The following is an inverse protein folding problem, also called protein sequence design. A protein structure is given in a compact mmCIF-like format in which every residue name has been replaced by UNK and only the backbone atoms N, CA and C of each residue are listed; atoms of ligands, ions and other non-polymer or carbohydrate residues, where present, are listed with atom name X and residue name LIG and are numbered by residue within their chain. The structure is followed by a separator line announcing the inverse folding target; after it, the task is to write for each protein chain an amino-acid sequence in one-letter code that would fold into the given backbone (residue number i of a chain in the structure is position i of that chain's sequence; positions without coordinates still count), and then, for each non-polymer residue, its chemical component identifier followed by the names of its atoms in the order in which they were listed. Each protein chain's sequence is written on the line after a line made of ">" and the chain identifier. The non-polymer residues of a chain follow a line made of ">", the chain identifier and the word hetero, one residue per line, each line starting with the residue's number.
data_IF_249769215911
#
_entry.id   IF_249769215911
#
_cell.length_a   1.000
_cell.length_b   1.000
_cell.length_c   1.000
_cell.angle_alpha   90.00
_cell.angle_beta   90.00
_cell.angle_gamma   90.00
#
_symmetry.space_group_name_H-M   'P 1'
#
loop_
_entity.id
_entity.type
_entity.pdbx_description
1 polymer ?
#
# COMPACT_ATOMS: atom_id res chain seq x y z
N UNK A 1 -3.51 1.38 71.08
CA UNK A 1 -3.40 0.03 70.07
C UNK A 1 -4.49 0.53 69.06
N UNK A 2 -5.71 0.83 69.36
CA UNK A 2 -6.94 0.52 68.49
C UNK A 2 -6.64 1.50 67.33
N UNK A 3 -6.45 2.42 67.55
CA UNK A 3 -6.17 4.03 66.57
C UNK A 3 -5.01 3.93 65.84
N UNK A 4 -3.51 3.10 66.27
CA UNK A 4 -2.31 2.87 65.64
C UNK A 4 -2.69 1.97 64.19
N UNK A 5 -3.49 0.40 64.48
CA UNK A 5 -3.94 -0.46 63.26
C UNK A 5 -4.80 0.34 62.57
N UNK A 6 -5.90 1.02 63.10
CA UNK A 6 -6.56 2.20 62.35
C UNK A 6 -6.31 3.02 61.27
N UNK A 7 -4.93 3.60 61.70
CA UNK A 7 -4.29 4.63 60.47
C UNK A 7 -3.55 3.60 59.60
N UNK A 8 -2.60 2.68 60.28
CA UNK A 8 -2.02 1.32 58.68
C UNK A 8 -3.13 0.61 58.09
N UNK A 9 -4.71 0.36 58.53
CA UNK A 9 -5.54 0.37 57.92
C UNK A 9 -5.81 1.01 56.67
N UNK A 10 -6.13 2.20 56.90
CA UNK A 10 -6.31 3.56 56.28
C UNK A 10 -5.24 3.45 54.96
N UNK A 11 -4.13 3.89 55.23
CA UNK A 11 -2.60 3.86 54.84
C UNK A 11 -2.45 2.93 53.81
N UNK A 12 -3.03 1.13 53.71
CA UNK A 12 -2.95 0.03 53.12
C UNK A 12 -4.60 0.50 51.89
N UNK A 13 -5.40 0.88 52.38
CA UNK A 13 -6.56 1.38 51.77
C UNK A 13 -6.29 2.84 50.54
N UNK A 14 -5.60 3.42 50.99
CA UNK A 14 -4.73 4.11 49.88
C UNK A 14 -3.98 4.04 49.15
N UNK A 15 -3.15 3.03 49.67
CA UNK A 15 -2.05 2.52 48.97
C UNK A 15 -2.46 1.57 47.49
N UNK A 16 -3.25 0.75 47.92
CA UNK A 16 -4.90 0.04 47.27
C UNK A 16 -5.22 1.11 46.15
N UNK A 17 -5.92 1.84 46.59
CA UNK A 17 -6.44 3.30 45.44
C UNK A 17 -5.48 3.72 44.71
N UNK A 18 -4.40 4.01 45.29
CA UNK A 18 -2.96 4.79 44.11
C UNK A 18 -2.86 3.58 43.07
N UNK A 19 -2.91 2.30 43.36
CA UNK A 19 -2.15 1.19 42.84
C UNK A 19 -3.62 1.30 41.49
N UNK A 20 -4.71 1.13 42.30
CA UNK A 20 -5.92 0.71 40.82
C UNK A 20 -5.99 2.14 40.29
N UNK A 21 -6.04 3.15 40.82
CA UNK A 21 -5.92 4.62 39.74
C UNK A 21 -4.44 4.30 38.94
N UNK A 22 -3.60 3.94 38.79
CA UNK A 22 -2.20 3.37 38.67
C UNK A 22 -2.54 2.68 37.37
N UNK A 23 -3.27 1.67 37.55
CA UNK A 23 -3.41 0.49 36.59
C UNK A 23 -4.78 0.87 36.05
N UNK A 24 -5.24 0.92 36.39
CA UNK A 24 -6.17 2.14 35.39
C UNK A 24 -6.10 2.70 34.27
N UNK A 25 -5.00 3.97 35.24
CA UNK A 25 -4.31 4.90 34.04
C UNK A 25 -3.72 4.19 32.86
N UNK A 26 -2.95 3.33 33.46
CA UNK A 26 -1.90 2.48 32.50
C UNK A 26 -2.50 1.54 31.60
N UNK A 27 -4.20 1.33 31.85
CA UNK A 27 -4.89 0.25 30.93
C UNK A 27 -5.77 1.16 29.86
N UNK A 28 -5.87 2.51 30.61
CA UNK A 28 -6.12 3.56 29.22
C UNK A 28 -5.72 3.85 28.29
N UNK A 29 -3.95 4.45 28.75
CA UNK A 29 -3.01 4.70 27.91
C UNK A 29 -2.60 3.47 27.08
N UNK A 30 -2.33 2.36 27.48
CA UNK A 30 -2.03 1.27 26.86
C UNK A 30 -3.39 0.92 25.34
N UNK A 31 -4.56 1.67 25.97
CA UNK A 31 -5.56 0.76 25.20
C UNK A 31 -5.71 2.31 23.63
N UNK A 32 -5.42 3.62 24.32
CA UNK A 32 -6.01 4.70 23.66
C UNK A 32 -4.42 4.77 22.69
N UNK A 33 -3.19 4.49 23.50
CA UNK A 33 -2.16 4.62 22.61
C UNK A 33 -1.69 4.49 20.74
N UNK A 34 -2.10 2.86 20.91
CA UNK A 34 -2.40 2.70 19.33
C UNK A 34 -2.88 3.62 18.57
N UNK A 35 -4.30 3.55 18.79
CA UNK A 35 -5.44 4.87 17.60
C UNK A 35 -4.67 6.18 17.92
N UNK A 36 -4.52 7.07 19.01
CA UNK A 36 -3.95 7.76 19.08
C UNK A 36 -2.46 8.14 18.17
N UNK A 37 -1.84 7.30 17.88
CA UNK A 37 -0.85 7.24 17.27
C UNK A 37 -0.55 7.45 15.90
N UNK A 38 -1.88 6.56 15.79
CA UNK A 38 -2.74 6.08 14.14
C UNK A 38 -2.72 7.36 13.81
N UNK A 39 -4.08 8.04 14.42
CA UNK A 39 -4.72 9.08 14.03
C UNK A 39 -3.43 10.25 13.96
N UNK A 40 -2.07 10.58 14.79
CA UNK A 40 -1.56 11.31 14.58
C UNK A 40 -0.11 10.88 13.20
N UNK A 41 -0.26 9.93 13.16
CA UNK A 41 -0.08 9.63 11.55
C UNK A 41 -0.12 10.24 10.98
N UNK A 42 -1.46 10.22 10.57
CA UNK A 42 -2.63 10.25 9.40
C UNK A 42 -2.67 11.91 9.27
N UNK A 43 -2.67 12.55 10.51
CA UNK A 43 -2.45 14.24 10.53
C UNK A 43 -0.85 14.54 10.05
N UNK A 44 0.00 13.96 10.38
CA UNK A 44 1.11 14.45 10.12
C UNK A 44 1.08 14.25 8.30
N UNK A 45 1.11 12.80 7.62
CA UNK A 45 0.92 12.82 6.58
C UNK A 45 0.21 13.64 5.75
N UNK A 46 -1.09 13.80 6.79
CA UNK A 46 -1.53 15.15 5.54
C UNK A 46 -1.32 16.62 5.52
N UNK A 47 -1.04 16.26 6.69
CA UNK A 47 -0.11 18.31 6.43
C UNK A 47 0.81 18.11 5.57
N UNK A 48 1.78 17.56 5.66
CA UNK A 48 3.25 17.13 5.17
C UNK A 48 3.05 16.81 3.24
N UNK A 49 1.71 16.14 3.09
CA UNK A 49 1.91 15.54 1.56
C UNK A 49 0.47 15.86 1.01
N UNK A 50 -0.55 16.52 1.29
CA UNK A 50 -1.64 16.67 0.21
C UNK A 50 -1.79 18.07 0.00
N UNK A 51 -1.92 18.24 -1.48
CA UNK A 51 -1.61 19.58 -1.92
C UNK A 51 -3.28 20.15 -2.62
N UNK A 52 -3.61 20.97 -2.06
CA UNK A 52 -4.87 21.89 -2.34
C UNK A 52 -4.55 22.86 -3.64
N UNK A 53 -5.21 22.37 -4.55
CA UNK A 53 -5.32 23.84 -5.74
C UNK A 53 -7.36 23.34 -6.18
N UNK A 54 -7.77 24.64 -5.82
CA UNK A 54 -8.66 25.07 -5.88
C UNK A 54 -10.21 23.89 -5.27
N UNK A 55 -10.59 22.90 -6.41
CA UNK A 55 -11.22 21.92 -5.82
C UNK A 55 -11.05 20.41 -5.69
N UNK A 56 -9.51 20.40 -5.84
CA UNK A 56 -8.48 19.34 -6.24
C UNK A 56 -7.81 19.21 -5.29
N UNK A 57 -7.29 18.42 -4.87
CA UNK A 57 -6.05 18.21 -4.22
C UNK A 57 -5.57 16.77 -4.37
N UNK A 58 -3.96 16.55 -4.57
CA UNK A 58 -3.25 15.42 -5.18
C UNK A 58 -2.57 15.34 -3.61
N UNK A 59 -1.80 13.98 -3.74
CA UNK A 59 -0.68 13.52 -3.44
C UNK A 59 0.55 14.22 -3.50
N UNK A 60 1.50 14.63 -2.85
CA UNK A 60 2.62 15.40 -3.70
C UNK A 60 3.90 14.50 -3.47
N UNK A 61 4.15 13.47 -4.59
CA UNK A 61 5.50 12.57 -4.50
C UNK A 61 6.62 12.74 -4.86
N UNK A 62 6.61 14.30 -4.80
CA UNK A 62 7.80 15.63 -5.22
C UNK A 62 8.61 15.96 -4.32
N UNK A 63 8.90 16.75 -3.92
CA UNK A 63 9.41 17.46 -3.43
C UNK A 63 8.83 19.01 -2.45
N UNK A 64 9.53 19.89 -1.86
CA UNK A 64 8.64 20.95 -1.89
C UNK A 64 8.60 22.52 -2.76
N UNK A 65 9.71 21.84 -3.79
CA UNK A 65 10.34 22.78 -4.13
C UNK A 65 9.97 22.40 -5.85
N UNK A 66 9.67 21.06 -5.59
CA UNK A 66 9.56 20.34 -7.31
C UNK A 66 7.85 19.84 -7.08
N UNK A 67 6.72 20.18 -6.70
CA UNK A 67 6.16 19.07 -6.54
C UNK A 67 5.83 18.23 -7.56
N UNK A 68 5.58 17.04 -7.56
CA UNK A 68 4.50 15.85 -8.35
C UNK A 68 3.71 15.26 -7.62
N UNK A 69 2.40 14.99 -8.58
CA UNK A 69 1.43 14.54 -8.11
C UNK A 69 2.03 13.01 -9.20
N UNK A 70 1.35 11.75 -8.59
CA UNK A 70 1.62 10.28 -9.12
C UNK A 70 0.10 10.01 -9.18
N UNK A 71 0.30 8.81 -10.60
CA UNK A 71 -0.84 7.65 -9.77
C UNK A 71 -1.12 6.96 -8.80
N UNK A 72 -0.16 6.54 -8.71
CA UNK A 72 0.42 5.47 -7.68
C UNK A 72 0.33 6.35 -5.91
N UNK A 73 0.52 7.20 -6.15
CA UNK A 73 0.01 8.41 -4.73
C UNK A 73 -1.19 8.81 -4.72
N UNK A 74 -1.73 9.41 -5.61
CA UNK A 74 -3.00 9.61 -5.55
C UNK A 74 -4.08 8.43 -5.55
N UNK A 75 -3.53 7.21 -5.52
CA UNK A 75 -4.50 6.09 -5.36
C UNK A 75 -4.48 5.56 -3.87
N UNK A 76 -3.07 5.77 -3.44
CA UNK A 76 -2.72 5.59 -2.26
C UNK A 76 -3.60 6.48 -0.89
N UNK A 77 -3.29 7.83 -2.08
CA UNK A 77 -4.12 8.96 -0.54
C UNK A 77 -5.76 8.81 -0.65
N UNK A 78 -5.99 8.48 -1.96
CA UNK A 78 -7.41 7.87 -2.19
C UNK A 78 -7.94 6.91 -1.06
N UNK A 79 -6.60 5.79 -1.00
CA UNK A 79 -7.47 4.87 -0.07
C UNK A 79 -7.27 5.06 1.09
N UNK A 80 -5.81 5.84 2.01
CA UNK A 80 -5.93 6.23 3.34
C UNK A 80 -7.28 6.92 3.95
N UNK A 81 -7.49 8.47 2.87
CA UNK A 81 -8.39 8.65 2.98
C UNK A 81 -9.90 8.34 3.40
N UNK A 82 -10.00 7.51 2.49
CA UNK A 82 -11.34 6.46 2.46
C UNK A 82 -11.52 5.63 3.70
N UNK A 83 -10.14 4.90 4.51
CA UNK A 83 -10.20 4.15 5.26
C UNK A 83 -10.42 5.24 6.77
N UNK A 84 -9.74 6.29 6.33
CA UNK A 84 -9.70 7.25 7.83
C UNK A 84 -11.52 7.87 7.51
N UNK A 85 -11.63 7.77 6.71
CA UNK A 85 -13.23 8.32 6.74
C UNK A 85 -13.90 7.46 7.95
N UNK A 86 -13.77 5.73 7.67
CA UNK A 86 -14.47 5.05 8.62
C UNK A 86 -14.10 4.83 9.94
N UNK A 87 -13.17 5.54 10.15
CA UNK A 87 -12.49 6.02 11.21
C UNK A 87 -13.03 7.07 12.01
N UNK A 88 -13.83 8.01 11.39
CA UNK A 88 -14.02 9.71 11.80
C UNK A 88 -13.17 10.06 11.55
N UNK A 89 -12.14 10.18 10.84
CA UNK A 89 -10.90 11.13 11.01
C UNK A 89 -10.81 11.77 9.63
N UNK A 90 -11.88 11.53 8.74
CA UNK A 90 -11.82 12.06 7.10
C UNK A 90 -13.67 12.72 6.76
N UNK A 91 -13.33 13.52 6.18
CA UNK A 91 -14.89 13.69 5.61
C UNK A 91 -15.18 13.25 3.83
N UNK A 92 -16.02 13.05 3.46
CA UNK A 92 -16.47 13.08 2.20
C UNK A 92 -15.80 13.58 1.36
N UNK A 93 -16.15 15.26 1.69
CA UNK A 93 -15.16 16.18 0.91
C UNK A 93 -13.92 15.97 0.82
N UNK A 94 -13.34 15.47 1.69
CA UNK A 94 -11.89 15.27 1.45
C UNK A 94 -11.34 14.39 0.70
N UNK A 95 -11.95 13.30 0.19
CA UNK A 95 -12.24 12.18 -0.36
C UNK A 95 -12.39 12.76 -1.65
N UNK A 96 -14.03 13.81 -1.55
CA UNK A 96 -14.02 13.99 -3.18
C UNK A 96 -13.07 14.87 -3.63
N UNK A 97 -12.53 15.62 -2.91
CA UNK A 97 -11.65 16.66 -3.41
C UNK A 97 -10.10 15.68 -4.32
N UNK A 98 -9.53 14.94 -3.91
CA UNK A 98 -9.29 13.38 -4.11
C UNK A 98 -9.35 12.79 -5.43
N UNK A 99 -10.28 12.50 -5.39
CA UNK A 99 -11.52 12.12 -6.31
C UNK A 99 -11.22 13.22 -7.39
N UNK A 100 -11.73 14.37 -7.59
CA UNK A 100 -11.59 15.83 -8.49
C UNK A 100 -10.35 15.63 -9.26
N UNK A 101 -9.44 15.64 -8.30
CA UNK A 101 -8.02 15.71 -9.19
C UNK A 101 -7.65 14.49 -10.18
N UNK A 102 -7.98 13.32 -9.51
CA UNK A 102 -7.97 12.04 -10.09
C UNK A 102 -9.00 12.30 -11.34
N UNK A 103 -10.04 13.06 -11.57
CA UNK A 103 -10.68 12.97 -12.51
C UNK A 103 -10.15 14.04 -13.61
N UNK A 104 -9.74 14.89 -13.18
CA UNK A 104 -9.15 16.09 -14.01
C UNK A 104 -7.70 15.50 -14.78
N UNK A 105 -7.29 14.53 -14.18
CA UNK A 105 -6.00 13.98 -15.15
C UNK A 105 -6.04 12.53 -15.20
N UNK A 106 -7.12 12.49 -15.88
CA UNK A 106 -7.34 11.19 -16.91
C UNK A 106 -7.13 11.28 -18.40
N UNK A 107 -6.39 9.94 -18.71
CA UNK A 107 -5.85 9.99 -19.54
C UNK A 107 -6.85 9.66 -20.73
N UNK A 108 -5.93 9.83 -22.16
CA UNK A 108 -6.45 9.67 -23.37
C UNK A 108 -5.72 8.72 -24.13
N UNK A 109 -6.53 7.61 -24.66
CA UNK A 109 -5.93 7.03 -25.90
C UNK A 109 -6.93 6.93 -27.01
N UNK A 110 -5.93 6.55 -28.04
CA UNK A 110 -6.43 6.70 -29.36
C UNK A 110 -7.76 7.96 -29.30
N UNK A 111 -7.80 9.13 -28.98
CA UNK A 111 -8.26 10.21 -29.20
C UNK A 111 -9.55 10.44 -28.38
N UNK A 112 -9.47 9.29 -27.31
CA UNK A 112 -10.47 9.04 -26.52
C UNK A 112 -10.55 8.91 -24.86
N UNK A 113 -10.95 10.22 -24.19
CA UNK A 113 -10.76 10.06 -22.49
C UNK A 113 -11.40 8.83 -21.94
N UNK A 114 -10.05 8.18 -21.68
CA UNK A 114 -10.65 7.19 -20.49
C UNK A 114 -10.70 7.11 -18.97
N UNK A 115 -11.21 5.51 -18.42
CA UNK A 115 -11.25 6.14 -16.92
C UNK A 115 -9.60 6.01 -16.10
N UNK A 116 -8.89 5.82 -17.00
CA UNK A 116 -7.44 5.25 -16.00
C UNK A 116 -6.93 6.37 -15.89
N UNK A 117 -5.77 6.91 -15.15
CA UNK A 117 -5.21 8.20 -14.55
C UNK A 117 -3.54 8.22 -15.38
N UNK A 118 -3.46 9.57 -15.98
CA UNK A 118 -1.93 9.61 -16.50
C UNK A 118 -0.85 9.41 -14.92
N UNK A 119 0.11 8.72 -15.59
CA UNK A 119 0.70 8.61 -14.52
C UNK A 119 1.73 9.72 -13.48
N UNK A 120 1.92 10.66 -14.21
CA UNK A 120 2.43 11.87 -13.69
C UNK A 120 2.18 13.43 -13.99
N UNK A 121 2.05 13.97 -12.72
CA UNK A 121 1.74 15.89 -13.36
C UNK A 121 2.73 16.50 -12.30
N UNK A 122 3.51 17.53 -12.68
CA UNK A 122 4.53 17.94 -12.65
C UNK A 122 4.53 19.39 -13.15
N UNK A 123 5.33 20.73 -12.41
CA UNK A 123 5.50 21.87 -13.12
C UNK A 123 6.78 22.03 -13.86
N UNK A 124 6.48 22.88 -15.57
CA UNK A 124 7.63 22.75 -16.41
C UNK A 124 7.59 24.19 -16.65
N UNK A 125 8.61 25.47 -16.37
CA UNK A 125 8.39 26.55 -16.56
C UNK A 125 7.08 27.50 -16.24
N UNK A 126 6.67 27.06 -14.63
CA UNK A 126 6.04 27.17 -14.14
C UNK A 126 4.42 27.09 -14.28
N UNK A 127 4.09 26.46 -15.52
CA UNK A 127 2.91 25.41 -15.45
C UNK A 127 2.84 24.07 -15.14
N UNK A 128 1.46 23.61 -15.22
CA UNK A 128 0.91 22.18 -14.58
C UNK A 128 1.54 21.55 -15.85
N UNK A 129 2.03 20.20 -16.01
CA UNK A 129 2.12 19.54 -17.21
C UNK A 129 1.79 18.27 -16.26
N UNK A 130 1.19 17.62 -17.98
CA UNK A 130 0.63 15.94 -17.01
C UNK A 130 1.87 15.16 -18.43
N UNK A 131 2.36 14.16 -18.54
CA UNK A 131 2.42 13.31 -19.00
C UNK A 131 1.60 12.10 -19.41
N UNK A 132 1.24 11.77 -20.81
CA UNK A 132 0.46 10.99 -21.19
C UNK A 132 0.56 9.47 -20.31
N UNK A 133 -0.08 8.41 -20.49
CA UNK A 133 0.15 7.05 -20.19
C UNK A 133 -0.51 7.06 -19.03
N UNK A 134 -0.94 5.78 -18.65
CA UNK A 134 -1.06 5.35 -16.74
C UNK A 134 0.07 4.12 -16.78
N UNK A 135 -0.54 4.12 -15.36
CA UNK A 135 0.21 3.51 -14.57
C UNK A 135 -0.37 2.37 -13.58
N UNK A 136 -0.72 0.70 -13.76
CA UNK A 136 -1.68 0.09 -13.77
C UNK A 136 -1.65 0.40 -12.23
N UNK A 137 -0.73 0.22 -11.67
CA UNK A 137 -0.77 -0.17 -9.54
C UNK A 137 -1.42 1.53 -9.40
N UNK A 138 -1.33 2.21 -10.03
CA UNK A 138 -1.91 3.77 -9.63
C UNK A 138 -3.81 3.36 -9.55
N UNK A 139 -3.90 2.68 -11.13
CA UNK A 139 -5.51 2.93 -11.26
C UNK A 139 -6.36 1.53 -10.25
N UNK A 140 -5.66 0.15 -10.50
CA UNK A 140 -6.26 -0.33 -9.04
C UNK A 140 -6.36 0.09 -8.15
N UNK A 141 -5.12 0.84 -7.29
CA UNK A 141 -5.51 1.42 -5.90
C UNK A 141 -6.49 2.59 -6.32
N UNK A 142 -6.70 3.37 -7.80
CA UNK A 142 -7.74 4.24 -7.19
C UNK A 142 -8.90 3.39 -7.40
N UNK A 143 -9.52 2.14 -7.85
CA UNK A 143 -10.74 1.48 -8.42
C UNK A 143 -11.00 1.08 -6.68
N UNK A 144 -9.54 0.50 -5.93
CA UNK A 144 -9.98 -0.10 -4.42
C UNK A 144 -10.43 0.84 -3.67
N UNK A 145 -9.90 2.40 -3.70
CA UNK A 145 -10.61 3.38 -3.14
C UNK A 145 -11.77 3.75 -3.13
N UNK A 146 -12.07 3.59 -4.54
CA UNK A 146 -13.73 3.51 -4.90
C UNK A 146 -14.45 2.54 -3.87
N UNK A 147 -14.28 1.78 -4.21
CA UNK A 147 -15.31 0.33 -3.42
C UNK A 147 -15.27 0.73 -1.94
N UNK A 148 -14.31 1.10 -1.03
CA UNK A 148 -13.67 1.25 0.00
C UNK A 148 -14.85 2.69 0.36
N UNK A 149 -14.95 3.60 -0.90
CA UNK A 149 -15.34 4.90 -0.23
C UNK A 149 -17.18 4.71 -0.16
N UNK A 150 -17.37 3.80 -1.37
CA UNK A 150 -18.48 3.68 -1.27
C UNK A 150 -19.02 2.80 0.23
N UNK A 151 -18.71 2.25 0.63
CA UNK A 151 -18.52 1.54 1.95
C UNK A 151 -18.52 2.66 3.00
N UNK A 152 -17.72 3.63 3.18
CA UNK A 152 -17.59 4.67 4.11
C UNK A 152 -18.59 5.53 3.65
N UNK A 153 -19.21 6.08 2.97
CA UNK A 153 -19.96 6.75 2.67
C UNK A 153 -21.11 6.38 1.68
N UNK A 154 -22.11 5.71 2.61
CA UNK A 154 -23.00 5.07 1.94
C UNK A 154 -24.24 6.01 0.59
N UNK A 155 -24.37 7.01 0.88
CA UNK A 155 -25.13 8.25 -0.02
C UNK A 155 -25.09 8.53 -1.18
N UNK A 156 -23.26 8.26 -1.47
CA UNK A 156 -22.71 8.60 -2.57
C UNK A 156 -22.08 7.06 -3.17
N UNK A 157 -22.58 6.00 -2.55
CA UNK A 157 -21.96 4.53 -3.01
C UNK A 157 -22.14 4.53 -4.24
N UNK A 158 -23.08 4.95 -4.96
CA UNK A 158 -23.94 4.74 -6.40
C UNK A 158 -23.11 5.17 -7.26
N UNK A 159 -22.24 6.64 -6.90
CA UNK A 159 -21.71 7.01 -7.67
C UNK A 159 -19.98 7.05 -7.97
N UNK A 160 -19.74 6.61 -6.61
CA UNK A 160 -18.06 5.59 -6.28
C UNK A 160 -18.24 4.20 -6.94
N UNK A 161 -19.01 3.66 -7.25
CA UNK A 161 -18.71 2.15 -8.05
C UNK A 161 -19.16 2.26 -9.15
N UNK A 162 -19.95 3.56 -9.67
CA UNK A 162 -19.73 3.81 -11.10
C UNK A 162 -18.97 4.20 -11.96
N UNK A 163 -17.94 4.42 -11.10
CA UNK A 163 -16.22 5.23 -11.11
C UNK A 163 -15.67 3.93 -11.56
N UNK A 164 -15.64 3.15 -10.72
CA UNK A 164 -15.06 1.95 -10.01
C UNK A 164 -14.92 1.02 -11.43
N UNK A 165 -16.65 1.22 -12.05
CA UNK A 165 -16.51 -0.02 -12.85
C UNK A 165 -16.48 0.43 -14.34
N UNK A 166 -16.00 2.06 -14.68
CA UNK A 166 -15.27 2.53 -15.87
C UNK A 166 -14.11 2.17 -15.77
N UNK A 167 -13.33 2.22 -14.81
CA UNK A 167 -11.76 2.33 -14.21
C UNK A 167 -11.73 0.63 -14.37
N UNK A 168 -12.34 -0.31 -14.07
CA UNK A 168 -12.06 -1.55 -13.70
C UNK A 168 -12.43 -2.12 -15.56
N UNK A 169 -12.98 -1.53 -16.19
CA UNK A 169 -13.41 -2.22 -17.70
C UNK A 169 -12.46 -1.37 -18.47
N UNK A 170 -11.49 -0.21 -18.01
CA UNK A 170 -10.74 0.55 -19.00
C UNK A 170 -8.96 -0.46 -18.03
N UNK A 171 -8.78 -0.89 -17.83
CA UNK A 171 -8.18 -1.18 -17.11
C UNK A 171 -7.78 -2.54 -17.94
N UNK A 172 -8.86 -3.28 -18.39
CA UNK A 172 -9.31 -4.86 -19.16
C UNK A 172 -8.79 -4.21 -20.20
N UNK A 173 -9.40 -3.30 -20.61
CA UNK A 173 -9.15 -2.97 -22.08
C UNK A 173 -7.85 -2.47 -22.57
N UNK A 174 -7.15 -1.68 -21.66
CA UNK A 174 -6.12 -1.20 -21.82
C UNK A 174 -4.49 -1.34 -21.31
N UNK A 175 -4.80 -2.44 -20.19
CA UNK A 175 -3.48 -2.75 -19.77
C UNK A 175 -3.31 -4.13 -19.05
N UNK A 176 -4.64 -5.04 -19.89
CA UNK A 176 -4.63 -6.30 -20.07
C UNK A 176 -3.70 -7.11 -21.29
N UNK A 177 -2.70 -7.74 -20.40
CA UNK A 177 -2.25 -8.90 -22.20
C UNK A 177 -2.67 -9.82 -21.68
N UNK A 178 -3.81 -10.22 -23.13
CA UNK A 178 -4.32 -11.36 -23.39
C UNK A 178 -3.53 -12.60 -24.08
N UNK A 179 -2.26 -12.30 -24.32
CA UNK A 179 -1.49 -13.69 -24.28
C UNK A 179 -0.46 -14.10 -22.74
N UNK A 180 -0.38 -13.46 -22.12
CA UNK A 180 0.38 -14.02 -21.05
C UNK A 180 -0.84 -13.97 -19.35
N UNK A 181 -2.02 -13.30 -20.05
CA UNK A 181 -3.06 -13.61 -18.77
C UNK A 181 -2.72 -12.14 -18.16
N UNK A 182 -1.86 -11.73 -17.34
CA UNK A 182 -1.42 -10.65 -16.65
C UNK A 182 -1.90 -9.38 -17.36
N UNK A 183 -1.71 -8.13 -16.24
CA UNK A 183 -1.43 -6.79 -16.35
C UNK A 183 0.01 -6.23 -16.84
N UNK A 184 -0.26 -5.66 -17.89
CA UNK A 184 0.84 -4.78 -18.19
C UNK A 184 1.08 -3.94 -17.22
N UNK A 185 2.39 -3.22 -17.20
CA UNK A 185 2.74 -1.55 -16.60
C UNK A 185 2.33 -0.70 -16.53
N UNK A 186 1.04 -0.50 -17.94
CA UNK A 186 0.35 0.87 -18.43
C UNK A 186 -0.21 0.44 -19.40
N UNK A 187 -0.88 1.46 -20.08
CA UNK A 187 -1.26 1.27 -21.27
C UNK A 187 -0.29 2.11 -22.94
N UNK A 188 0.73 2.23 -22.24
CA UNK A 188 1.78 2.62 -23.36
C UNK A 188 2.65 1.34 -23.55
N UNK A 189 1.98 0.54 -22.74
CA UNK A 189 2.58 -1.29 -23.43
C UNK A 189 1.53 -1.59 -24.20
N UNK A 190 1.75 -2.22 -25.28
CA UNK A 190 1.16 -2.61 -26.75
C UNK A 190 1.49 -4.22 -27.07
N UNK A 191 1.27 -5.19 -28.18
CA UNK A 191 1.94 -6.21 -28.35
C UNK A 191 3.12 -6.25 -29.25
N UNK A 192 3.68 -4.73 -29.77
CA UNK A 192 4.96 -4.12 -30.28
C UNK A 192 6.00 -3.65 -29.69
N UNK A 193 5.20 -4.01 -28.08
CA UNK A 193 6.28 -3.56 -27.32
C UNK A 193 7.29 -4.16 -26.30
N UNK A 194 8.41 -3.96 -26.46
CA UNK A 194 9.36 -4.72 -26.04
C UNK A 194 8.77 -5.63 -24.80
N UNK A 195 8.20 -4.55 -23.49
CA UNK A 195 7.90 -5.02 -22.78
C UNK A 195 6.13 -5.72 -22.58
N UNK A 196 5.66 -5.79 -23.50
CA UNK A 196 4.40 -6.31 -23.15
C UNK A 196 4.36 -8.00 -22.80
N UNK A 197 5.51 -8.81 -22.75
CA UNK A 197 6.13 -9.64 -21.15
C UNK A 197 5.72 -8.98 -19.68
N UNK A 198 6.31 -8.13 -19.53
CA UNK A 198 6.63 -7.32 -18.52
C UNK A 198 5.86 -7.11 -17.62
N UNK A 199 6.06 -7.89 -16.63
CA UNK A 199 4.94 -7.93 -15.43
C UNK A 199 5.70 -7.26 -13.77
N UNK A 200 5.46 -6.45 -12.64
CA UNK A 200 5.81 -5.36 -12.32
C UNK A 200 5.08 -6.48 -11.22
N UNK A 201 5.84 -6.84 -10.24
CA UNK A 201 5.09 -7.76 -9.24
C UNK A 201 4.22 -7.79 -8.38
N UNK A 202 4.72 -6.26 -7.64
CA UNK A 202 3.96 -4.94 -6.86
C UNK A 202 2.28 -4.63 -7.41
N UNK A 203 1.99 -5.37 -8.98
CA UNK A 203 0.91 -5.45 -9.34
C UNK A 203 -0.23 -6.53 -9.04
N UNK A 204 0.72 -7.36 -8.41
CA UNK A 204 -0.44 -8.97 -8.32
C UNK A 204 -1.36 -7.95 -6.94
N UNK A 205 -2.05 -7.49 -6.83
CA UNK A 205 -3.09 -7.61 -5.79
C UNK A 205 -4.39 -8.29 -5.89
N UNK A 206 -4.18 -9.61 -4.93
CA UNK A 206 -5.37 -10.26 -5.37
C UNK A 206 -6.73 -10.28 -4.88
N UNK A 207 -6.49 -9.32 -3.47
CA UNK A 207 -7.82 -8.50 -2.81
C UNK A 207 -8.40 -7.70 -3.44
N UNK A 208 -7.99 -6.84 -4.42
CA UNK A 208 -8.43 -6.11 -5.43
C UNK A 208 -8.58 -6.65 -6.90
N UNK A 209 -8.37 -7.89 -7.24
CA UNK A 209 -8.71 -8.63 -7.85
C UNK A 209 -10.46 -9.41 -7.78
N UNK A 210 -9.68 -9.54 -6.47
CA UNK A 210 -11.46 -10.48 -6.11
C UNK A 210 -12.61 -9.55 -5.57
N UNK A 211 -12.55 -8.01 -5.21
CA UNK A 211 -13.22 -6.97 -5.53
C UNK A 211 -13.66 -6.44 -6.02
N UNK A 212 -13.04 -6.17 -7.62
CA UNK A 212 -13.09 -5.99 -8.50
C UNK A 212 -14.17 -6.67 -9.69
N UNK A 213 -13.79 -8.67 -9.50
CA UNK A 213 -14.86 -9.47 -10.03
C UNK A 213 -16.43 -9.42 -9.46
N UNK A 214 -16.26 -9.49 -8.20
CA UNK A 214 -17.25 -9.28 -7.41
C UNK A 214 -18.26 -7.71 -7.69
N UNK A 215 -17.72 -6.58 -7.57
CA UNK A 215 -18.29 -5.67 -7.65
C UNK A 215 -18.89 -5.11 -9.49
N UNK A 216 -17.52 -5.95 -10.40
CA UNK A 216 -18.42 -5.53 -11.59
C UNK A 216 -19.33 -6.65 -12.60
N UNK A 217 -18.58 -8.17 -11.77
CA UNK A 217 -19.58 -9.25 -12.16
C UNK A 217 -18.67 -9.50 -13.32
N UNK A 218 -17.31 -8.96 -13.49
CA UNK A 218 -16.43 -9.47 -14.80
C UNK A 218 -15.19 -10.77 -14.50
N UNK A 219 -15.69 -11.61 -14.90
CA UNK A 219 -15.06 -13.01 -14.10
C UNK A 219 -13.32 -13.21 -14.69
N UNK A 220 -13.26 -11.98 -15.56
CA UNK A 220 -11.33 -12.00 -16.19
C UNK A 220 -10.80 -12.00 -15.32
N UNK A 221 -11.54 -10.76 -13.87
CA UNK A 221 -10.52 -10.24 -13.06
C UNK A 221 -10.11 -11.40 -11.90
N UNK A 222 -10.64 -12.61 -12.03
CA UNK A 222 -10.29 -14.52 -11.57
C UNK A 222 -9.47 -14.87 -12.00
N UNK A 223 -9.18 -14.47 -13.87
CA UNK A 223 -8.12 -15.31 -14.59
C UNK A 223 -6.82 -14.43 -14.06
N UNK A 224 -7.21 -12.99 -14.26
CA UNK A 224 -6.08 -12.16 -13.89
C UNK A 224 -5.39 -12.72 -12.43
N UNK A 225 -6.38 -12.58 -11.47
CA UNK A 225 -5.41 -13.06 -10.14
C UNK A 225 -4.88 -14.33 -10.28
N UNK A 226 -5.74 -15.50 -10.72
CA UNK A 226 -5.18 -16.76 -11.03
C UNK A 226 -3.49 -16.74 -11.65
N UNK A 227 -3.22 -16.19 -12.59
CA UNK A 227 -2.61 -15.86 -13.60
C UNK A 227 -0.98 -15.35 -13.03
N UNK A 228 -1.64 -14.02 -11.93
CA UNK A 228 -0.62 -13.59 -11.86
C UNK A 228 -0.47 -13.71 -10.32
N UNK A 229 -0.67 -14.32 -9.31
CA UNK A 229 -0.47 -15.40 -8.82
C UNK A 229 0.16 -16.67 -8.23
N UNK A 230 0.22 -17.47 -9.93
CA UNK A 230 0.76 -18.20 -10.68
C UNK A 230 2.76 -18.04 -10.86
N UNK A 231 2.01 -16.95 -11.24
CA UNK A 231 4.02 -15.80 -11.98
C UNK A 231 4.72 -15.64 -10.63
N UNK A 232 3.62 -14.81 -9.54
CA UNK A 232 4.34 -14.66 -8.50
C UNK A 232 4.77 -15.82 -7.66
N UNK A 233 3.98 -17.01 -7.32
CA UNK A 233 4.38 -18.32 -6.91
C UNK A 233 5.85 -19.15 -7.75
N UNK A 234 6.25 -19.01 -8.66
CA UNK A 234 7.33 -19.31 -9.99
C UNK A 234 8.17 -18.67 -9.53
N UNK A 235 8.16 -17.52 -9.52
CA UNK A 235 9.20 -16.03 -9.11
C UNK A 235 9.77 -16.84 -7.55
N UNK A 236 9.49 -16.74 -6.26
CA UNK A 236 9.28 -17.42 -5.09
C UNK A 236 9.69 -18.27 -4.96
N UNK A 237 9.42 -19.68 -5.66
CA UNK A 237 9.89 -20.97 -6.10
C UNK A 237 12.02 -20.96 -6.58
N UNK A 238 12.15 -19.99 -6.86
CA UNK A 238 13.45 -20.27 -7.64
C UNK A 238 14.67 -19.53 -6.16
N UNK A 239 14.49 -19.06 -5.32
CA UNK A 239 15.00 -19.10 -4.46
C UNK A 239 14.54 -19.11 -2.39
N UNK A 240 15.23 -19.88 -1.65
CA UNK A 240 15.06 -20.13 -0.77
C UNK A 240 14.09 -18.64 0.33
N UNK A 241 14.67 -17.36 -0.26
CA UNK A 241 13.96 -16.52 0.10
C UNK A 241 12.78 -16.24 0.29
N UNK A 242 12.23 -16.79 -0.75
CA UNK A 242 10.82 -16.39 -1.42
C UNK A 242 10.49 -15.07 -1.92
N UNK A 243 11.70 -13.84 -2.15
CA UNK A 243 11.95 -12.57 -2.16
C UNK A 243 11.24 -13.17 -3.50
N UNK A 244 10.43 -11.65 -4.47
CA UNK A 244 10.53 -11.48 -5.81
C UNK A 244 10.60 -10.34 -6.30
N UNK A 245 11.15 -10.31 -7.42
CA UNK A 245 11.99 -8.76 -8.07
C UNK A 245 10.98 -7.67 -8.26
N UNK A 246 11.44 -6.56 -8.58
CA UNK A 246 10.18 -5.38 -8.81
C UNK A 246 9.87 -5.91 -10.38
N UNK A 247 10.53 -6.29 -10.81
CA UNK A 247 9.89 -6.69 -12.44
C UNK A 247 10.62 -8.09 -12.96
N UNK A 248 9.58 -9.20 -13.77
CA UNK A 248 9.98 -10.21 -14.04
C UNK A 248 8.87 -10.01 -15.47
N UNK A 249 10.33 -10.77 -16.58
CA UNK A 249 9.20 -11.64 -18.03
C UNK A 249 8.88 -12.55 -17.63
N UNK A 250 7.27 -12.43 -17.88
CA UNK A 250 6.08 -13.58 -17.97
C UNK A 250 5.79 -13.92 -19.25
N UNK A 251 5.15 -15.33 -19.15
CA UNK A 251 4.45 -16.16 -20.06
C UNK A 251 3.35 -16.46 -19.47
N UNK A 252 2.35 -17.21 -20.50
CA UNK A 252 0.95 -17.86 -19.82
C UNK A 252 1.71 -19.37 -18.64
N UNK A 253 3.13 -19.41 -18.98
CA UNK A 253 3.31 -20.69 -18.00
C UNK A 253 4.34 -20.85 -17.29
N UNK A 254 5.22 -18.98 -17.60
CA UNK A 254 6.44 -19.51 -16.98
C UNK A 254 6.83 -17.65 -16.24
N UNK A 255 7.75 -17.39 -15.23
CA UNK A 255 7.71 -16.51 -14.89
C UNK A 255 10.11 -16.27 -14.71
N UNK A 256 10.30 -14.76 -15.35
CA UNK A 256 12.02 -15.06 -14.25
C UNK A 256 12.25 -13.69 -14.88
N UNK A 257 12.79 -13.34 -13.55
CA UNK A 257 13.39 -11.56 -13.10
C UNK A 257 13.83 -11.12 -14.23
N UNK A 258 13.96 -9.83 -14.30
CA UNK A 258 14.48 -9.29 -16.01
C UNK A 258 16.23 -9.01 -15.38
N UNK A 259 16.86 -8.31 -16.41
CA UNK A 259 17.62 -8.08 -16.20
C UNK A 259 18.39 -6.37 -15.35
N UNK A 260 19.06 -6.07 -14.74
CA UNK A 260 19.56 -4.69 -14.49
C UNK A 260 19.34 -3.58 -15.83
N UNK A 261 18.87 -2.85 -15.31
CA UNK A 261 18.18 -1.36 -16.04
C UNK A 261 17.45 -1.20 -17.03
N UNK A 262 16.19 -2.66 -16.71
CA UNK A 262 15.56 -2.96 -18.38
C UNK A 262 14.62 -1.94 -18.04
N UNK A 263 14.04 -1.49 -17.14
CA UNK A 263 13.22 -0.10 -17.16
C UNK A 263 13.28 0.84 -16.06
N UNK A 264 13.64 0.57 -15.12
CA UNK A 264 13.82 1.63 -13.89
C UNK A 264 14.74 1.60 -13.28
N UNK A 265 15.52 0.83 -12.80
CA UNK A 265 16.75 0.83 -12.10
C UNK A 265 17.85 -0.38 -12.21
N UNK A 266 18.92 -0.47 -11.91
CA UNK A 266 19.84 -1.37 -12.07
C UNK A 266 19.69 -2.17 -10.83
N UNK A 267 18.35 -2.58 -10.45
CA UNK A 267 17.79 -3.51 -9.19
C UNK A 267 16.54 -4.26 -9.99
N UNK A 268 16.04 -3.98 -11.20
CA UNK A 268 14.47 -4.08 -11.69
C UNK A 268 14.53 -5.70 -11.53
N UNK A 269 15.63 -6.48 -11.40
CA UNK A 269 15.04 -8.05 -10.95
C UNK A 269 15.64 -8.48 -9.77
N UNK A 270 15.99 -7.31 -8.86
CA UNK A 270 16.09 -7.68 -7.61
C UNK A 270 14.94 -7.31 -6.66
N UNK A 271 14.72 -7.51 -4.90
CA UNK A 271 13.95 -7.30 -3.87
C UNK A 271 14.14 -5.77 -4.38
N UNK A 272 13.10 -4.94 -4.59
CA UNK A 272 13.62 -3.48 -4.91
C UNK A 272 12.61 -2.53 -4.24
N UNK A 273 12.02 -1.25 -4.70
CA UNK A 273 11.05 -0.19 -4.20
C UNK A 273 10.02 -0.38 -4.95
N UNK A 274 9.86 -1.53 -6.32
CA UNK A 274 8.63 -1.88 -6.53
C UNK A 274 8.23 -3.03 -5.55
N UNK A 275 8.74 -4.13 -5.39
CA UNK A 275 8.35 -5.61 -4.46
C UNK A 275 8.39 -5.16 -3.45
N UNK A 276 8.82 -4.00 -2.48
CA UNK A 276 8.85 -4.08 -0.82
C UNK A 276 7.53 -3.67 -0.49
N UNK A 277 6.19 -4.02 -1.56
CA UNK A 277 4.77 -3.98 -1.48
C UNK A 277 4.39 -5.15 -1.12
N UNK A 278 4.91 -6.31 -1.82
CA UNK A 278 4.30 -6.86 -2.18
C UNK A 278 3.92 -8.01 -0.80
N UNK A 279 4.82 -7.73 0.54
CA UNK A 279 4.31 -8.41 1.16
C UNK A 279 3.17 -7.59 1.97
N UNK A 280 2.30 -5.94 1.79
CA UNK A 280 1.41 -5.98 2.47
C UNK A 280 0.38 -6.26 1.46
N UNK A 281 0.25 -6.51 -0.07
CA UNK A 281 -0.38 -6.79 -0.88
C UNK A 281 -1.02 -8.15 -0.96
N UNK A 282 -0.32 -9.30 -0.19
CA UNK A 282 -0.36 -10.58 0.17
C UNK A 282 -1.08 -10.86 1.18
N UNK A 283 -1.14 -9.23 2.21
CA UNK A 283 -0.90 -10.16 4.19
C UNK A 283 -2.31 -10.80 4.17
N UNK A 284 -3.64 -9.71 3.18
CA UNK A 284 -4.82 -10.04 3.92
C UNK A 284 -5.32 -10.67 3.25
N UNK A 285 -4.78 -11.59 2.06
CA UNK A 285 -5.26 -12.83 0.95
C UNK A 285 -5.50 -14.18 1.70
N UNK A 286 -6.83 -14.30 1.08
CA UNK A 286 -6.99 -15.67 1.37
C UNK A 286 -6.64 -16.75 0.90
N UNK A 287 -6.04 -16.74 -0.36
CA UNK A 287 -5.51 -17.65 -1.54
C UNK A 287 -4.21 -18.31 -1.06
N UNK A 288 -4.14 -19.70 -1.24
CA UNK A 288 -3.01 -20.13 -0.68
C UNK A 288 -1.90 -19.95 -1.19
N UNK A 289 -1.77 -19.48 -2.72
CA UNK A 289 -0.32 -19.33 -3.44
C UNK A 289 -0.16 -17.83 -2.54
N UNK A 290 -0.83 -17.04 -1.70
CA UNK A 290 -0.44 -15.71 -1.82
C UNK A 290 -0.07 -15.62 -0.81
N UNK A 291 -0.67 -16.63 0.67
CA UNK A 291 -0.17 -17.40 1.82
C UNK A 291 1.36 -17.96 1.74
N UNK A 292 1.59 -18.55 0.89
CA UNK A 292 2.54 -19.47 0.27
C UNK A 292 4.18 -18.26 0.08
N UNK A 293 3.49 -17.34 -0.67
CA UNK A 293 4.54 -16.75 -1.18
C UNK A 293 5.11 -15.72 0.04
N UNK A 294 4.18 -14.95 0.80
CA UNK A 294 3.82 -14.43 1.98
C UNK A 294 4.75 -15.00 3.16
N UNK A 295 4.22 -16.11 3.45
CA UNK A 295 5.05 -17.01 4.98
C UNK A 295 6.58 -17.18 4.44
N UNK A 296 6.62 -17.32 2.91
CA UNK A 296 8.21 -17.87 2.65
C UNK A 296 9.29 -16.57 2.58
N UNK A 297 8.90 -15.07 1.98
CA UNK A 297 9.66 -14.07 2.40
C UNK A 297 9.30 -12.98 4.05
N UNK A 298 8.00 -13.26 4.94
CA UNK A 298 8.41 -13.28 5.71
C UNK A 298 9.30 -14.43 7.22
N UNK A 299 9.32 -15.14 6.65
CA UNK A 299 10.29 -16.22 7.25
C UNK A 299 11.70 -15.83 7.26
N UNK A 300 12.17 -15.16 5.89
CA UNK A 300 13.51 -15.02 5.51
C UNK A 300 13.46 -13.30 6.13
N UNK A 301 12.88 -12.65 6.11
CA UNK A 301 12.67 -11.33 6.94
C UNK A 301 13.27 -11.35 8.52
N UNK A 302 12.39 -12.45 9.45
CA UNK A 302 12.78 -12.94 10.22
C UNK A 302 13.72 -13.27 10.78
N UNK A 303 14.91 -14.03 10.14
CA UNK A 303 16.21 -14.41 10.26
C UNK A 303 16.73 -13.35 9.92
N UNK A 304 16.84 -12.61 9.71
CA UNK A 304 17.51 -11.00 9.66
C UNK A 304 18.30 -10.52 10.93
N UNK A 305 19.17 -9.94 11.06
CA UNK A 305 19.31 -9.34 12.49
C UNK A 305 18.75 -7.76 12.49
N UNK A 306 18.31 -7.31 11.09
CA UNK A 306 17.84 -6.03 10.70
C UNK A 306 17.45 -6.05 9.35
N UNK A 307 16.05 -5.56 8.90
CA UNK A 307 15.49 -5.46 7.70
C UNK A 307 15.65 -4.37 7.45
N UNK A 308 16.66 -4.36 6.11
CA UNK A 308 17.28 -3.06 5.43
C UNK A 308 16.83 -2.76 4.17
N UNK A 309 16.93 -1.76 3.17
CA UNK A 309 16.15 -1.71 1.92
C UNK A 309 16.61 -2.40 0.80
N UNK A 310 16.28 -3.15 0.73
CA UNK A 310 16.45 -3.91 -0.31
C UNK A 310 17.22 -4.96 -0.18
N UNK A 311 16.68 -6.29 -0.99
CA UNK A 311 17.94 -7.52 -1.13
C UNK A 311 18.20 -8.21 -2.90
N UNK A 312 19.10 -8.56 -3.22
CA UNK A 312 18.95 -9.45 -3.92
C UNK A 312 18.12 -10.85 -3.57
N UNK A 313 17.57 -11.65 -4.78
CA UNK A 313 16.66 -12.40 -4.32
C UNK A 313 17.59 -14.13 -3.77
N UNK A 314 18.51 -13.71 -3.21
CA UNK A 314 19.29 -14.60 -2.66
C UNK A 314 19.36 -14.23 -1.28
N UNK A 315 18.75 -12.77 -1.40
CA UNK A 315 18.90 -12.55 0.36
C UNK A 315 20.52 -11.61 1.05
N UNK A 316 20.64 -11.34 -0.16
CA UNK A 316 22.11 -10.51 0.02
C UNK A 316 21.75 -8.94 0.47
N UNK A 317 21.74 -8.39 1.57
CA UNK A 317 21.31 -6.46 1.55
C UNK A 317 22.11 -5.86 0.43
N UNK A 318 21.10 -5.42 -0.27
CA UNK A 318 21.77 -4.27 -1.27
C UNK A 318 21.90 -2.97 -0.90
N UNK A 319 21.19 -2.33 -0.26
CA UNK A 319 21.39 -0.83 0.60
C UNK A 319 21.23 -1.25 2.45
N UNK A 320 22.43 -1.16 3.23
CA UNK A 320 22.41 -1.49 4.53
C UNK A 320 21.70 0.22 5.41
N UNK A 321 20.67 0.09 5.25
CA UNK A 321 19.53 1.57 5.90
C UNK A 321 18.27 0.68 6.15
N UNK A 322 17.97 1.36 7.14
CA UNK A 322 16.00 1.32 6.96
C UNK A 322 15.51 1.77 6.30
N UNK A 323 14.33 1.68 5.69
CA UNK A 323 13.47 2.76 5.02
C UNK A 323 11.78 2.40 5.27
N UNK A 324 11.16 2.96 5.77
CA UNK A 324 10.10 2.92 6.29
C UNK A 324 8.97 2.29 5.20
N UNK A 325 9.54 2.45 3.58
CA UNK A 325 8.57 1.56 2.67
C UNK A 325 8.71 0.29 2.71
N UNK A 326 10.01 -0.46 3.06
CA UNK A 326 10.06 -1.38 3.20
C UNK A 326 9.39 -2.14 4.50
N UNK A 327 9.81 -1.71 6.16
CA UNK A 327 9.36 -1.84 6.97
C UNK A 327 7.81 -1.63 7.12
N UNK A 328 7.23 -0.81 6.69
CA UNK A 328 5.89 -0.49 7.16
C UNK A 328 5.03 -2.12 6.30
N UNK A 329 5.21 -2.67 5.00
CA UNK A 329 4.32 -3.29 4.10
C UNK A 329 5.16 -4.96 4.88
N UNK A 330 6.45 -4.94 5.75
CA UNK A 330 6.55 -6.28 6.50
C UNK A 330 5.73 -6.32 7.69
N UNK A 331 5.60 -4.87 8.63
CA UNK A 331 4.97 -4.57 9.73
C UNK A 331 3.55 -5.10 9.98
N UNK A 332 3.15 -4.94 8.71
CA UNK A 332 1.38 -4.98 8.18
C UNK A 332 1.30 -6.62 8.30
N UNK A 333 2.33 -7.03 6.79
CA UNK A 333 2.10 -8.70 7.09
C UNK A 333 1.83 -9.44 8.48
N UNK A 334 3.24 -9.09 9.18
CA UNK A 334 2.93 -9.57 10.46
C UNK A 334 1.76 -9.39 11.18
N UNK A 335 1.56 -8.51 11.32
CA UNK A 335 0.41 -7.68 11.78
C UNK A 335 -0.91 -8.48 11.68
N UNK A 336 -1.20 -9.21 10.47
CA UNK A 336 -2.28 -9.73 10.19
C UNK A 336 -2.27 -11.27 10.01
N UNK A 337 -0.57 -12.15 10.14
CA UNK A 337 -0.38 -13.20 10.04
C UNK A 337 0.27 -13.89 11.32
N UNK A 338 0.05 -13.39 12.61
CA UNK A 338 0.64 -13.85 13.95
C UNK A 338 0.61 -15.45 13.70
N UNK A 339 1.65 -15.43 14.74
CA UNK A 339 1.40 -17.66 15.07
C UNK A 339 2.44 -17.97 14.17
N UNK A 340 2.82 -17.48 13.02
CA UNK A 340 3.27 -18.06 11.78
C UNK A 340 4.89 -18.55 11.68
N UNK A 341 5.29 -18.26 12.81
CA UNK A 341 6.88 -17.97 13.22
C UNK A 341 7.51 -17.06 12.87
N UNK A 342 7.19 -16.00 12.92
CA UNK A 342 7.62 -14.51 12.43
C UNK A 342 7.53 -13.26 12.92
N UNK A 343 6.82 -13.82 14.09
CA UNK A 343 6.29 -12.70 15.41
C UNK A 343 7.19 -11.48 15.78
N UNK A 344 8.35 -11.84 15.60
CA UNK A 344 9.26 -10.80 16.09
C UNK A 344 9.14 -9.54 15.22
N UNK A 345 9.23 -9.87 13.94
CA UNK A 345 9.01 -8.70 13.05
C UNK A 345 8.07 -7.93 13.59
N UNK A 346 7.12 -8.22 14.57
CA UNK A 346 5.77 -7.39 15.08
C UNK A 346 6.45 -6.23 15.97
N UNK A 347 7.50 -6.68 16.44
CA UNK A 347 8.35 -5.55 17.32
C UNK A 347 9.14 -4.80 16.86
N UNK A 348 10.17 -5.49 15.80
CA UNK A 348 11.48 -4.73 15.28
C UNK A 348 10.66 -3.90 14.67
N UNK A 349 9.79 -4.04 13.46
CA UNK A 349 9.04 -3.24 12.21
C UNK A 349 8.28 -2.10 12.54
N UNK A 350 7.45 -2.25 14.30
CA UNK A 350 6.74 -0.90 14.89
C UNK A 350 7.40 0.05 14.87
N UNK A 351 8.98 -0.14 15.03
CA UNK A 351 10.11 1.55 15.42
C UNK A 351 9.29 2.20 13.86
N UNK A 352 9.19 1.73 13.01
CA UNK A 352 8.54 2.80 12.08
C UNK A 352 7.66 4.25 12.45
N UNK A 353 6.75 4.00 13.51
CA UNK A 353 6.19 4.85 14.35
C UNK A 353 6.97 5.33 15.17
N UNK A 354 8.69 4.83 15.74
CA UNK A 354 9.17 5.62 16.95
C UNK A 354 9.59 7.10 16.52
N UNK A 355 9.50 7.81 14.99
CA UNK A 355 9.94 8.84 14.67
C UNK A 355 8.33 9.93 13.87
N UNK A 356 9.24 10.62 13.88
CA UNK A 356 7.99 11.52 12.76
C UNK A 356 8.49 10.63 11.84
N UNK A 357 7.29 11.27 10.83
CA UNK A 357 6.96 10.75 8.81
C UNK A 357 8.19 12.15 8.54
N UNK A 358 9.45 11.30 7.60
CA UNK A 358 10.14 11.91 6.82
C UNK A 358 9.68 12.63 5.71
N UNK A 359 9.77 13.85 5.90
CA UNK A 359 8.97 15.21 5.09
C UNK A 359 9.66 14.96 3.36
N UNK A 360 11.08 14.21 3.73
CA UNK A 360 11.76 13.93 2.05
C UNK A 360 11.40 12.55 1.61
N UNK A 361 10.69 11.77 2.17
CA UNK A 361 10.62 10.26 1.76
C UNK A 361 8.80 10.06 1.55
N UNK A 362 8.38 10.34 0.27
CA UNK A 362 6.86 10.59 0.24
C UNK A 362 6.38 8.72 0.29
N UNK A 363 7.45 8.00 -0.12
CA UNK A 363 7.01 6.87 -0.44
C UNK A 363 7.00 6.27 0.68
N UNK A 364 8.37 5.93 2.03
CA UNK A 364 7.99 5.46 3.34
C UNK A 364 6.58 6.14 3.98
N UNK A 365 7.21 7.32 4.42
CA UNK A 365 5.92 8.39 4.81
C UNK A 365 4.14 7.64 4.35
N UNK A 366 4.10 7.35 3.41
CA UNK A 366 2.86 7.13 2.44
C UNK A 366 2.60 5.85 2.87
N UNK A 367 3.48 4.89 2.59
CA UNK A 367 3.23 3.32 3.11
C UNK A 367 3.11 3.46 4.69
N UNK A 368 3.67 3.98 5.36
CA UNK A 368 3.98 4.09 7.15
C UNK A 368 1.96 4.31 7.18
N UNK A 369 1.70 5.28 6.52
CA UNK A 369 0.25 5.93 6.95
C UNK A 369 -0.73 5.17 6.44
N UNK A 370 -0.60 4.55 5.92
CA UNK A 370 -1.57 3.46 4.95
C UNK A 370 -1.36 2.02 6.31
N UNK A 371 -0.63 2.06 6.20
CA UNK A 371 -0.58 0.56 7.35
C UNK A 371 -1.15 1.42 8.99
N UNK A 372 -0.92 2.42 9.23
CA UNK A 372 -1.49 3.17 10.22
C UNK A 372 -3.06 3.40 10.86
N UNK A 373 -3.34 3.95 9.10
CA UNK A 373 -4.75 3.98 9.14
C UNK A 373 -5.49 3.09 8.95
N UNK A 374 -5.02 1.76 8.82
CA UNK A 374 -6.13 0.38 8.58
C UNK A 374 -5.59 -0.41 10.03
N UNK A 375 -4.59 0.12 10.86
CA UNK A 375 -4.24 -0.03 12.26
C UNK A 375 -4.08 -1.74 12.76
N UNK A 376 -3.38 -1.24 13.54
CA UNK A 376 -2.74 -2.58 14.77
C UNK A 376 -3.63 -2.85 16.24
N UNK A 377 -3.29 -3.82 16.77
CA UNK A 377 -3.58 -4.24 18.19
C UNK A 377 -2.25 -4.70 18.85
#
# INVERSE_FOLDING_TARGET
>A
MKEKNKRRWWMWVVVALVFVVYAATMLVVRLNNPIHLQKTVYQQWKQDYLVTRGQATFVNAGTTKHPAGLSEAQGYGMMITAVAGQRGWASQKEFDRLLNYYLSERDVVDNKQTALMKWRQYQKDGQWVSDANSATDGDLYIADSLALAAKTWPKRAAYYHRLEKALANDILAYEYNPATKVLMTGDWVDAKSRYYKLMRTSDVMPTVFDQLAKDTGNQQWASVKNQMLDRLVDLSNQHKTGLVPDFAWVTAKSAKPVGANTIASKYDGDYWFNACRVPYLLATSKDPRAKKVLNKMMKFFAKQYEVFSGYTLKGKPILKRKNAGFNAPIFYAVNHNRNQGYDNLFNSEKSIYAQRLNQNDYYGATLTTLVAVEGWK
#
